data_IF_710079616561
#
_entry.id   IF_710079616561
#
_cell.length_a   1.000
_cell.length_b   1.000
_cell.length_c   1.000
_cell.angle_alpha   90.00
_cell.angle_beta   90.00
_cell.angle_gamma   90.00
#
_symmetry.space_group_name_H-M   'P 1'
#
loop_
_entity.id
_entity.type
_entity.pdbx_description
1 polymer ?
#
# COMPACT_ATOMS: atom_id res chain seq x y z
N UNK A 1 -33.26 -8.34 16.16
CA UNK A 1 -32.61 -9.04 14.93
C UNK A 1 -31.87 -8.25 14.04
N UNK A 2 -30.27 -8.61 14.15
CA UNK A 2 -29.21 -7.64 14.52
C UNK A 2 -28.31 -8.20 12.55
N UNK A 3 -28.84 -7.64 12.10
CA UNK A 3 -28.63 -7.98 10.58
C UNK A 3 -26.69 -7.53 10.55
N UNK A 4 -26.09 -8.36 10.88
CA UNK A 4 -24.72 -8.40 10.67
C UNK A 4 -24.60 -8.79 8.83
N UNK A 5 -24.38 -7.43 8.45
CA UNK A 5 -23.84 -7.41 7.06
C UNK A 5 -22.44 -8.50 7.17
N UNK A 6 -21.93 -9.09 5.95
CA UNK A 6 -21.19 -9.62 6.20
C UNK A 6 -20.29 -8.78 5.63
N UNK A 7 -19.14 -8.43 6.85
CA UNK A 7 -17.57 -7.34 7.31
C UNK A 7 -16.71 -7.76 5.66
N UNK A 8 -16.62 -7.41 4.45
CA UNK A 8 -15.54 -7.80 3.55
C UNK A 8 -14.30 -7.29 4.19
N UNK A 9 -14.08 -6.73 5.34
CA UNK A 9 -12.18 -7.03 5.97
C UNK A 9 -11.98 -8.03 6.43
N UNK A 10 -10.57 -8.01 6.22
CA UNK A 10 -10.17 -9.67 7.29
C UNK A 10 -10.47 -8.88 8.34
N UNK A 11 -10.56 -10.37 9.36
CA UNK A 11 -10.49 -10.25 10.31
C UNK A 11 -9.41 -9.44 11.90
N UNK A 12 -8.51 -9.70 11.07
CA UNK A 12 -7.08 -8.59 11.57
C UNK A 12 -6.78 -7.20 11.10
N UNK A 13 -8.19 -6.46 10.81
CA UNK A 13 -7.82 -5.12 10.49
C UNK A 13 -7.68 -4.16 11.05
N UNK A 14 -6.80 -3.48 11.73
CA UNK A 14 -6.54 -2.29 12.46
C UNK A 14 -7.23 -1.01 12.75
N UNK A 15 -7.56 -0.66 11.07
CA UNK A 15 -8.61 0.76 11.18
C UNK A 15 -9.54 0.93 10.69
N UNK A 16 -10.62 -0.17 10.75
CA UNK A 16 -11.73 -0.39 10.34
C UNK A 16 -12.57 0.84 9.67
N UNK A 17 -12.74 1.90 10.69
CA UNK A 17 -13.16 2.95 10.79
C UNK A 17 -13.38 3.85 9.57
N UNK A 18 -11.53 4.32 9.33
CA UNK A 18 -11.23 4.52 7.98
C UNK A 18 -12.12 4.38 6.64
N UNK A 19 -11.37 2.81 6.48
CA UNK A 19 -11.96 1.87 5.56
C UNK A 19 -13.53 1.90 5.03
N UNK A 20 -13.95 2.22 6.16
CA UNK A 20 -15.50 1.90 6.04
C UNK A 20 -16.11 3.31 5.39
N UNK A 21 -15.46 4.58 5.80
CA UNK A 21 -15.91 6.06 5.00
C UNK A 21 -15.21 6.08 3.77
N UNK A 22 -14.66 4.94 2.81
CA UNK A 22 -14.22 5.13 1.36
C UNK A 22 -15.70 4.31 0.81
N UNK A 23 -16.32 5.01 -0.24
CA UNK A 23 -17.14 4.25 -0.98
C UNK A 23 -16.58 2.97 -1.43
N UNK A 24 -17.72 2.12 -1.50
CA UNK A 24 -18.14 0.61 -1.65
C UNK A 24 -17.25 0.18 -2.88
N UNK A 25 -17.21 1.10 -3.73
CA UNK A 25 -16.32 0.69 -5.09
C UNK A 25 -14.47 0.86 -4.95
N UNK A 26 -14.42 1.56 -4.14
CA UNK A 26 -12.65 1.65 -3.62
C UNK A 26 -12.32 0.89 -2.40
N UNK A 27 -13.00 0.56 -1.54
CA UNK A 27 -13.07 -0.30 -0.40
C UNK A 27 -12.28 -1.35 -0.47
N UNK A 28 -12.33 -2.32 -1.79
CA UNK A 28 -11.79 -3.67 -2.02
C UNK A 28 -10.34 -3.24 -2.65
N UNK A 29 -10.07 -1.77 -3.02
CA UNK A 29 -8.51 -1.52 -3.50
C UNK A 29 -7.92 -1.30 -1.97
N UNK A 30 -8.68 -0.65 -1.58
CA UNK A 30 -7.64 -0.16 -0.26
C UNK A 30 -7.46 -1.21 0.87
N UNK A 31 -8.18 -2.02 0.66
CA UNK A 31 -7.81 -3.37 2.02
C UNK A 31 -6.48 -4.72 0.85
N UNK A 32 -7.00 -4.55 -0.34
CA UNK A 32 -5.78 -5.29 -0.77
C UNK A 32 -4.22 -4.52 -0.69
N UNK A 33 -4.27 -3.05 -0.99
CA UNK A 33 -3.23 -2.25 -0.48
C UNK A 33 -3.01 -1.81 0.79
N UNK A 34 -3.50 -2.92 1.83
CA UNK A 34 -3.72 -2.82 3.33
C UNK A 34 -3.36 -1.55 4.14
N UNK A 35 -4.07 -0.55 3.06
CA UNK A 35 -3.77 1.24 3.77
C UNK A 35 -4.49 0.98 5.15
N UNK A 36 -5.58 -0.15 5.41
CA UNK A 36 -5.99 -0.11 7.07
C UNK A 36 -4.90 -0.60 8.18
N UNK A 37 -3.24 -0.78 7.77
CA UNK A 37 -2.54 -1.07 8.17
C UNK A 37 -1.18 -0.09 8.39
N UNK A 38 -0.89 0.97 9.16
CA UNK A 38 0.03 1.93 9.08
C UNK A 38 0.96 1.59 9.26
N UNK A 39 1.35 0.25 10.44
CA UNK A 39 2.61 0.05 10.49
C UNK A 39 3.20 -0.12 9.28
N UNK A 40 2.97 -1.14 8.04
CA UNK A 40 3.60 -1.42 6.95
C UNK A 40 4.49 0.00 6.54
N UNK A 41 3.45 0.89 6.40
CA UNK A 41 4.48 2.01 5.46
C UNK A 41 5.03 3.12 6.67
N UNK A 42 4.73 2.75 7.92
CA UNK A 42 5.47 3.49 8.75
C UNK A 42 7.37 3.14 8.55
N UNK A 43 7.07 1.43 8.78
CA UNK A 43 8.51 1.11 8.69
C UNK A 43 9.32 1.28 7.40
N UNK A 44 9.02 1.71 6.56
CA UNK A 44 9.39 1.89 5.19
C UNK A 44 10.04 3.91 5.65
N UNK A 45 8.36 4.64 5.75
CA UNK A 45 8.96 5.87 5.47
C UNK A 45 10.39 6.37 6.42
N UNK A 46 10.34 5.77 7.82
CA UNK A 46 11.19 6.62 9.06
C UNK A 46 12.64 5.99 8.32
N UNK A 47 13.17 5.54 7.90
CA UNK A 47 14.33 5.12 7.20
C UNK A 47 14.79 6.26 6.28
N UNK A 48 13.46 6.91 5.20
CA UNK A 48 14.11 7.83 4.60
C UNK A 48 13.98 9.28 5.03
N UNK A 49 13.27 9.20 6.50
CA UNK A 49 13.22 10.44 7.07
C UNK A 49 14.83 10.83 8.01
N UNK A 50 15.08 10.02 8.33
CA UNK A 50 16.62 9.72 8.83
C UNK A 50 17.83 9.69 7.66
N UNK A 51 17.77 9.41 6.72
CA UNK A 51 18.62 9.83 5.70
C UNK A 51 18.54 10.88 5.30
N UNK A 52 17.71 11.53 5.16
CA UNK A 52 17.06 13.04 4.91
C UNK A 52 17.86 14.23 6.02
N UNK A 53 17.54 13.33 7.36
CA UNK A 53 17.82 14.16 8.43
C UNK A 53 19.57 13.97 8.36
N UNK A 54 20.11 12.79 8.13
CA UNK A 54 21.78 12.91 8.09
C UNK A 54 22.14 13.57 6.84
N UNK A 55 21.64 13.89 6.05
CA UNK A 55 22.09 15.05 4.69
C UNK A 55 22.17 16.30 5.26
N UNK A 56 21.28 16.55 6.56
CA UNK A 56 20.93 17.88 6.52
C UNK A 56 20.01 18.82 5.93
N UNK A 57 19.14 17.48 5.65
CA UNK A 57 17.82 18.40 4.39
C UNK A 57 16.81 18.29 5.28
N UNK A 58 16.48 17.60 6.39
CA UNK A 58 15.22 17.52 6.96
C UNK A 58 14.38 18.48 7.26
N UNK A 59 15.07 20.24 7.48
CA UNK A 59 14.14 21.25 7.69
C UNK A 59 14.36 22.02 6.89
N UNK A 60 15.52 22.20 6.03
CA UNK A 60 15.53 22.55 4.53
C UNK A 60 14.09 22.35 3.24
N UNK A 61 14.65 20.90 3.07
CA UNK A 61 13.78 20.26 1.96
C UNK A 61 12.31 19.63 2.69
N UNK A 62 11.33 20.17 3.70
CA UNK A 62 10.33 19.55 4.26
C UNK A 62 9.25 19.11 3.31
N UNK A 63 9.09 19.57 1.80
CA UNK A 63 8.10 18.90 0.90
C UNK A 63 8.89 17.75 0.86
N UNK A 64 9.61 17.35 0.73
CA UNK A 64 10.43 16.09 0.22
C UNK A 64 9.97 14.92 1.25
N UNK A 65 10.27 15.17 2.53
CA UNK A 65 9.26 14.41 3.68
C UNK A 65 7.83 14.08 2.57
N UNK A 66 7.25 15.20 3.21
CA UNK A 66 5.72 14.06 2.07
C UNK A 66 5.42 13.74 1.15
N UNK A 67 6.48 14.13 0.32
CA UNK A 67 6.91 12.93 -0.87
C UNK A 67 7.62 11.26 -0.76
N UNK A 68 8.36 11.59 0.44
CA UNK A 68 8.68 10.03 0.96
C UNK A 68 7.68 9.44 1.46
N UNK A 69 6.89 10.04 2.26
CA UNK A 69 5.53 9.69 3.03
C UNK A 69 4.41 9.04 2.12
N UNK A 70 4.00 10.12 0.48
CA UNK A 70 3.53 9.24 -0.36
C UNK A 70 3.82 7.92 -1.27
N UNK A 71 5.28 8.20 -0.93
CA UNK A 71 5.75 6.83 -1.92
C UNK A 71 6.21 5.47 -0.89
N UNK A 72 6.51 6.00 0.12
CA UNK A 72 5.85 4.57 1.59
C UNK A 72 4.96 4.23 0.84
N UNK A 73 3.69 5.00 1.16
CA UNK A 73 2.21 4.24 1.37
C UNK A 73 2.18 3.62 0.09
N UNK A 74 2.55 4.17 -1.36
CA UNK A 74 2.01 3.90 -2.72
C UNK A 74 2.77 2.38 -2.39
N UNK A 75 4.22 2.40 -2.77
CA UNK A 75 5.29 1.63 -2.62
C UNK A 75 4.84 0.45 -1.76
N UNK A 76 4.53 0.53 -0.59
CA UNK A 76 4.23 -0.83 0.80
C UNK A 76 3.07 -1.29 0.04
N UNK A 77 1.65 -0.38 -0.54
CA UNK A 77 0.85 -0.87 -1.22
C UNK A 77 0.91 -1.79 -2.09
N UNK A 78 1.76 -1.54 -3.05
CA UNK A 78 2.30 -2.00 -4.43
C UNK A 78 2.37 -3.31 -3.92
N UNK A 79 3.49 -3.48 -3.26
CA UNK A 79 4.09 -4.96 -2.66
C UNK A 79 3.02 -5.71 -1.83
N UNK A 80 2.09 -4.77 -0.84
CA UNK A 80 0.98 -6.04 -0.92
C UNK A 80 0.24 -6.53 -1.87
N UNK A 81 -0.50 -6.07 -2.91
CA UNK A 81 -0.94 -6.24 -3.86
C UNK A 81 -0.22 -7.29 -5.13
N UNK A 82 0.65 -7.30 -4.78
CA UNK A 82 1.99 -7.96 -6.27
C UNK A 82 2.31 -9.44 -5.31
N UNK A 83 1.83 -9.61 -3.63
CA UNK A 83 2.01 -10.81 -2.72
C UNK A 83 0.77 -11.27 -3.25
N UNK A 84 -0.48 -10.46 -2.46
CA UNK A 84 -1.56 -11.51 -2.93
C UNK A 84 -2.35 -11.79 -4.66
N UNK A 85 -1.60 -11.04 -5.50
CA UNK A 85 -1.64 -11.67 -7.10
C UNK A 85 -0.67 -13.40 -7.15
N UNK A 86 0.48 -13.03 -6.67
CA UNK A 86 1.14 -14.36 -6.70
C UNK A 86 0.35 -15.25 -5.60
N UNK A 87 0.30 -14.79 -4.42
CA UNK A 87 -0.53 -16.00 -3.54
C UNK A 87 -2.10 -16.78 -3.44
N UNK A 88 -2.25 -15.53 -4.58
CA UNK A 88 -4.08 -15.62 -4.97
C UNK A 88 -4.54 -17.06 -4.85
N UNK A 89 -4.13 -18.05 -5.50
CA UNK A 89 -4.47 -19.37 -5.25
C UNK A 89 -4.00 -20.30 -4.15
N UNK A 90 -3.29 -19.90 -3.24
CA UNK A 90 -2.55 -20.36 -2.05
C UNK A 90 -3.87 -19.90 -1.18
N UNK A 91 -4.03 -18.90 -0.93
CA UNK A 91 -4.32 -17.71 0.12
C UNK A 91 -6.00 -18.04 -0.49
N UNK A 92 -6.36 -18.23 -1.51
CA UNK A 92 -8.16 -19.23 -1.62
C UNK A 92 -8.12 -20.46 -0.52
N UNK A 93 -7.29 -21.19 -0.66
CA UNK A 93 -7.07 -22.69 -0.23
C UNK A 93 -6.90 -22.18 1.64
N UNK A 94 -6.39 -21.15 1.94
CA UNK A 94 -6.35 -21.16 3.68
C UNK A 94 -7.55 -20.37 4.11
N UNK A 95 -8.16 -20.65 5.63
CA UNK A 95 -9.21 -20.19 6.02
C UNK A 95 -9.34 -18.69 5.96
N UNK A 96 -7.67 -18.20 6.75
CA UNK A 96 -7.90 -16.73 7.12
C UNK A 96 -7.00 -16.25 6.32
N UNK A 97 -7.59 -16.33 4.89
CA UNK A 97 -6.64 -15.47 3.71
C UNK A 97 -7.74 -15.55 2.83
N UNK A 98 -8.40 -16.55 2.67
CA UNK A 98 -9.82 -16.61 1.52
C UNK A 98 -10.74 -15.14 1.54
N UNK A 99 -10.50 -14.98 2.53
CA UNK A 99 -11.40 -13.50 2.73
C UNK A 99 -11.34 -12.70 1.84
N UNK A 100 -9.39 -12.27 1.93
CA UNK A 100 -8.34 -11.60 1.23
C UNK A 100 -9.73 -10.55 -0.62
N UNK A 101 -9.49 -9.60 -0.89
CA UNK A 101 -10.47 -8.99 -1.79
C UNK A 101 -10.41 -9.56 -3.43
N UNK A 102 -8.61 -10.40 -3.50
CA UNK A 102 -8.06 -10.89 -4.88
C UNK A 102 -8.65 -12.18 -4.40
N UNK A 103 -8.56 -13.10 -3.26
CA UNK A 103 -8.66 -14.96 -2.92
C UNK A 103 -10.09 -14.86 -3.14
N UNK A 104 -10.85 -14.24 -2.58
CA UNK A 104 -12.61 -13.68 -2.85
C UNK A 104 -13.28 -13.60 -3.92
N UNK A 105 -12.57 -13.26 -5.06
CA UNK A 105 -12.85 -12.83 -5.99
C UNK A 105 -13.71 -11.11 -6.16
N UNK A 106 -13.58 -10.58 -5.06
CA UNK A 106 -13.89 -9.20 -4.84
C UNK A 106 -13.27 -8.26 -6.07
N UNK A 107 -11.83 -8.27 -6.34
CA UNK A 107 -11.24 -7.90 -7.46
C UNK A 107 -11.08 -9.12 -8.28
N UNK A 108 -11.25 -8.46 -9.37
CA UNK A 108 -10.35 -9.21 -10.62
C UNK A 108 -8.83 -9.14 -10.65
N UNK A 109 -8.59 -10.14 -11.34
CA UNK A 109 -7.07 -10.33 -11.58
C UNK A 109 -6.54 -9.19 -12.37
N UNK A 110 -7.33 -8.63 -13.36
CA UNK A 110 -6.83 -7.89 -14.60
C UNK A 110 -7.34 -5.79 -13.45
N UNK A 111 -7.78 -6.13 -12.66
CA UNK A 111 -8.14 -4.76 -11.82
C UNK A 111 -7.27 -4.47 -10.78
N UNK A 112 -6.58 -5.64 -10.38
CA UNK A 112 -5.28 -6.01 -9.26
C UNK A 112 -3.80 -5.09 -10.11
N UNK A 113 -4.02 -5.69 -11.31
CA UNK A 113 -2.87 -5.52 -12.33
C UNK A 113 -2.80 -4.10 -12.05
N UNK A 114 -3.55 -3.25 -12.75
CA UNK A 114 -4.13 -1.74 -12.96
C UNK A 114 -4.00 -0.92 -11.56
N UNK A 115 -4.63 -1.51 -10.44
CA UNK A 115 -4.34 -0.87 -8.86
C UNK A 115 -2.37 -0.87 -9.16
N UNK A 116 -1.76 -2.05 -9.38
CA UNK A 116 -0.34 -2.39 -8.86
C UNK A 116 0.21 -1.29 -9.68
N UNK A 117 0.26 -1.26 -11.25
CA UNK A 117 0.62 -0.36 -12.13
C UNK A 117 0.21 1.33 -11.65
N UNK A 118 -1.07 1.53 -10.87
CA UNK A 118 -1.29 2.64 -10.76
C UNK A 118 -0.34 3.30 -9.65
N UNK A 119 0.22 2.12 -8.73
CA UNK A 119 0.85 2.32 -7.00
C UNK A 119 2.17 2.38 -7.39
N UNK A 120 2.70 1.72 -8.46
CA UNK A 120 3.85 1.74 -8.80
C UNK A 120 4.15 3.54 -9.98
N UNK A 121 3.56 3.14 -10.88
CA UNK A 121 2.90 4.87 -11.11
C UNK A 121 3.41 6.39 -10.20
N UNK A 122 2.90 5.91 -8.92
CA UNK A 122 2.68 6.99 -7.92
C UNK A 122 4.41 6.69 -7.45
N UNK A 123 4.96 5.74 -7.21
CA UNK A 123 5.90 5.48 -6.18
C UNK A 123 7.51 5.97 -7.36
N UNK A 124 7.18 5.73 -8.57
CA UNK A 124 8.00 6.34 -9.80
C UNK A 124 7.92 7.84 -9.74
N UNK A 125 6.98 8.59 -9.73
CA UNK A 125 6.56 10.23 -9.69
C UNK A 125 7.50 10.46 -8.79
N UNK A 126 7.00 9.78 -7.37
CA UNK A 126 8.10 10.25 -6.08
C UNK A 126 9.59 10.03 -6.67
N UNK A 127 9.81 8.80 -6.72
CA UNK A 127 11.21 8.52 -7.28
C UNK A 127 12.01 9.96 -8.09
N UNK A 128 11.67 10.06 -9.43
CA UNK A 128 11.53 11.44 -10.39
C UNK A 128 11.97 12.75 -9.71
N UNK A 129 11.78 13.10 -8.07
CA UNK A 129 11.52 14.39 -7.13
C UNK A 129 12.96 14.02 -6.85
N UNK A 130 13.61 12.91 -6.84
CA UNK A 130 15.41 12.88 -6.24
C UNK A 130 16.15 13.19 -7.36
N UNK A 131 17.42 13.33 -6.38
CA UNK A 131 18.47 14.00 -7.40
C UNK A 131 18.69 12.72 -8.17
N UNK A 132 19.76 12.50 -9.07
CA UNK A 132 20.02 11.43 -10.08
C UNK A 132 20.59 10.40 -9.76
N UNK A 133 21.18 10.57 -9.04
CA UNK A 133 22.47 9.95 -7.80
C UNK A 133 21.32 8.57 -7.32
N UNK A 134 20.46 9.43 -6.35
CA UNK A 134 19.80 8.80 -5.41
C UNK A 134 18.84 7.84 -6.23
N UNK A 135 17.84 8.63 -7.44
CA UNK A 135 17.32 7.67 -8.34
C UNK A 135 18.57 6.45 -8.98
N UNK A 136 19.85 6.58 -9.17
CA UNK A 136 20.22 5.29 -9.48
C UNK A 136 20.30 4.62 -8.84
N UNK A 137 20.33 5.10 -7.34
CA UNK A 137 20.40 3.79 -6.14
C UNK A 137 19.01 3.46 -5.85
N UNK A 138 18.22 3.99 -6.26
CA UNK A 138 16.78 3.36 -5.78
C UNK A 138 16.60 2.59 -6.73
N UNK A 139 17.02 2.34 -8.08
CA UNK A 139 17.17 1.75 -9.20
C UNK A 139 17.78 0.37 -9.14
N UNK A 140 19.02 0.48 -8.42
CA UNK A 140 20.24 -0.72 -8.62
C UNK A 140 19.59 -1.41 -7.12
N UNK A 141 18.60 -1.03 -6.37
CA UNK A 141 18.15 -1.90 -4.94
C UNK A 141 17.05 -2.22 -4.77
#
# INVERSE_FOLDING_TARGET
MSDSMPTTAPPDTEIQGLVRLLPESVRPFALLARFDRPIGWWLLFWPCVYGLTLAGGAFSHWPLILWMLLGAIAMRGAGCVYNDIVDRDLDAKVARSASRPLASGAVSLKAAWGWLLLLCGIGFLVLVQLRIEAIFVALCS
#
